data_IF_849694748420
#
_entry.id   IF_849694748420
#
_cell.length_a   1.000
_cell.length_b   1.000
_cell.length_c   1.000
_cell.angle_alpha   90.00
_cell.angle_beta   90.00
_cell.angle_gamma   90.00
#
_symmetry.space_group_name_H-M   'P 1'
#
loop_
_entity.id
_entity.type
_entity.pdbx_description
1 polymer ?
#
# COMPACT_ATOMS: atom_id res chain seq x y z
N UNK A 1 13.51 -5.23 6.15
CA UNK A 1 14.42 -4.77 5.71
C UNK A 1 15.14 -3.48 6.06
N UNK A 2 13.79 -2.79 7.29
CA UNK A 2 14.18 -1.59 7.37
C UNK A 2 15.12 -1.19 8.68
N UNK A 3 14.84 -2.50 9.34
CA UNK A 3 15.87 -2.45 10.97
C UNK A 3 17.10 -3.12 10.47
N UNK A 4 17.81 -3.80 10.14
CA UNK A 4 19.34 -4.44 9.78
C UNK A 4 19.95 -3.81 9.20
N UNK A 5 19.27 -2.89 7.72
CA UNK A 5 19.85 -2.25 6.85
C UNK A 5 19.65 -0.70 7.50
N UNK A 6 19.26 -0.20 8.25
CA UNK A 6 19.11 1.05 8.77
C UNK A 6 20.27 0.90 10.36
N UNK A 7 21.18 0.68 9.72
CA UNK A 7 22.34 1.34 10.57
C UNK A 7 22.51 2.75 10.35
N UNK A 8 21.09 3.27 11.09
CA UNK A 8 21.17 5.04 10.76
C UNK A 8 22.56 5.08 11.00
N UNK A 9 23.32 6.18 9.77
CA UNK A 9 24.58 6.84 10.08
C UNK A 9 24.23 7.55 11.02
N UNK A 10 25.45 7.89 11.94
CA UNK A 10 25.92 8.04 13.11
C UNK A 10 25.26 9.41 13.08
N UNK A 11 25.43 10.86 12.22
CA UNK A 11 24.52 11.98 11.96
C UNK A 11 23.07 11.10 12.09
N UNK A 12 22.78 10.57 12.04
CA UNK A 12 20.80 10.33 11.90
C UNK A 12 20.29 9.97 13.38
N UNK A 13 21.48 9.17 14.08
CA UNK A 13 21.51 8.97 15.47
C UNK A 13 21.21 9.74 16.53
N UNK A 14 22.43 10.83 16.33
CA UNK A 14 22.48 12.28 16.56
C UNK A 14 21.49 13.33 16.65
N UNK A 15 20.72 13.49 15.46
CA UNK A 15 19.59 13.73 14.94
C UNK A 15 18.25 13.49 15.97
N UNK A 16 18.14 12.28 16.11
CA UNK A 16 17.39 11.76 16.95
C UNK A 16 17.12 11.92 18.21
N UNK A 17 18.37 11.64 18.66
CA UNK A 17 18.68 11.95 20.18
C UNK A 17 18.39 13.61 20.62
N UNK A 18 18.58 14.48 19.68
CA UNK A 18 18.57 15.70 20.22
C UNK A 18 17.42 16.56 19.81
N UNK A 19 16.61 15.68 19.03
CA UNK A 19 14.74 15.82 18.75
C UNK A 19 14.26 15.78 19.76
N UNK A 20 15.00 14.43 20.43
CA UNK A 20 13.78 13.95 21.57
C UNK A 20 14.03 14.91 22.81
N UNK A 21 15.43 15.13 23.10
CA UNK A 21 15.82 15.97 24.03
C UNK A 21 15.22 17.27 24.12
N UNK A 22 14.85 18.10 22.70
CA UNK A 22 14.29 18.79 22.95
C UNK A 22 12.26 19.13 23.12
N UNK A 23 12.04 17.81 23.24
CA UNK A 23 10.30 17.32 23.48
C UNK A 23 10.23 16.91 24.89
N UNK A 24 11.24 16.29 25.53
CA UNK A 24 11.85 16.32 27.23
C UNK A 24 12.84 17.51 27.67
N UNK A 25 12.77 18.23 27.26
CA UNK A 25 13.47 19.31 28.30
C UNK A 25 12.78 20.69 28.82
N UNK A 26 11.53 20.03 28.80
CA UNK A 26 10.62 21.17 29.40
C UNK A 26 9.77 21.06 30.62
N UNK A 27 10.91 20.06 31.68
CA UNK A 27 9.89 19.68 33.52
C UNK A 27 9.12 18.42 32.95
N UNK A 28 7.97 18.05 34.09
CA UNK A 28 7.38 17.55 34.12
C UNK A 28 6.52 16.85 32.84
N UNK A 29 6.26 18.13 32.17
CA UNK A 29 5.37 17.77 31.14
C UNK A 29 6.01 17.69 29.63
N UNK A 30 6.04 16.36 28.98
CA UNK A 30 6.28 16.38 27.68
C UNK A 30 5.71 17.07 26.85
N UNK A 31 6.56 17.35 25.83
CA UNK A 31 5.53 18.77 24.33
C UNK A 31 5.15 17.25 23.75
N UNK A 32 5.09 16.42 23.91
CA UNK A 32 4.88 15.71 22.47
C UNK A 32 3.31 15.34 22.77
N UNK A 33 2.66 15.02 23.54
CA UNK A 33 1.18 14.90 23.69
C UNK A 33 0.42 15.74 22.85
N UNK A 34 0.76 17.73 22.99
CA UNK A 34 0.28 18.47 22.69
C UNK A 34 0.51 19.17 21.63
N UNK A 35 1.78 18.50 20.87
CA UNK A 35 2.24 18.83 19.52
C UNK A 35 1.80 18.18 18.56
N UNK A 36 1.45 16.24 19.12
CA UNK A 36 1.00 15.55 18.41
C UNK A 36 -0.39 15.90 17.91
N UNK A 37 -1.27 16.20 19.23
CA UNK A 37 -3.27 16.78 18.80
C UNK A 37 -3.14 17.77 18.35
N UNK A 38 -1.64 18.85 18.61
CA UNK A 38 -2.18 20.04 17.39
C UNK A 38 -2.13 20.00 15.76
N UNK A 39 -0.52 18.93 15.53
CA UNK A 39 -0.56 18.55 14.51
C UNK A 39 -1.90 17.88 13.42
N UNK A 40 -2.36 17.06 14.36
CA UNK A 40 -3.40 16.13 13.73
C UNK A 40 -4.67 17.35 13.56
N UNK A 41 -5.08 18.25 14.71
CA UNK A 41 -6.02 18.95 14.49
C UNK A 41 -5.86 19.66 13.04
N UNK A 42 -4.35 20.33 13.23
CA UNK A 42 -4.33 20.99 11.69
C UNK A 42 -4.68 20.75 10.38
N UNK A 43 -3.96 19.25 10.82
CA UNK A 43 -4.73 18.35 9.62
C UNK A 43 -5.85 18.23 9.23
N UNK A 44 -6.67 18.29 10.17
CA UNK A 44 -8.10 18.01 9.94
C UNK A 44 -8.88 19.95 9.50
N UNK A 45 -8.45 20.54 10.41
CA UNK A 45 -8.57 21.80 10.17
C UNK A 45 -8.48 22.16 9.18
N UNK A 46 -7.48 22.05 8.10
CA UNK A 46 -7.29 22.47 6.32
C UNK A 46 -8.60 22.19 6.06
N UNK A 47 -9.10 20.55 6.03
CA UNK A 47 -10.39 20.73 5.22
C UNK A 47 -11.24 21.00 5.13
N UNK A 48 -11.45 21.47 6.34
CA UNK A 48 -12.78 22.73 6.53
C UNK A 48 -12.19 24.28 6.33
N UNK A 49 -11.33 24.66 5.85
CA UNK A 49 -10.98 25.84 5.65
C UNK A 49 -11.54 26.45 4.56
N UNK A 50 -12.70 27.38 4.57
CA UNK A 50 -13.29 27.96 3.88
C UNK A 50 -12.29 29.21 3.14
N UNK A 51 -11.13 29.38 3.76
CA UNK A 51 -10.70 30.90 3.75
C UNK A 51 -9.83 31.24 2.41
N UNK A 52 -9.13 30.32 2.07
CA UNK A 52 -8.16 29.60 1.09
C UNK A 52 -9.40 29.49 -0.15
N UNK A 53 -9.09 30.70 -0.73
CA UNK A 53 -10.02 31.33 -2.10
C UNK A 53 -9.31 30.52 -3.43
N UNK A 54 -8.09 29.82 -3.40
CA UNK A 54 -7.24 29.04 -4.04
C UNK A 54 -6.76 27.63 -3.91
N UNK A 55 -7.89 26.67 -4.49
CA UNK A 55 -7.75 25.43 -3.81
C UNK A 55 -6.34 24.83 -3.80
N UNK A 56 -5.27 25.36 -5.40
CA UNK A 56 -4.01 24.72 -5.47
C UNK A 56 -3.41 25.02 -3.95
N UNK A 57 -3.33 25.96 -3.33
CA UNK A 57 -2.89 26.26 -1.81
C UNK A 57 -3.22 25.30 -0.93
N UNK A 58 -4.55 25.29 -0.97
CA UNK A 58 -4.86 23.84 0.35
C UNK A 58 -4.74 22.71 0.18
N UNK A 59 -4.76 22.56 -0.73
CA UNK A 59 -3.65 20.80 -1.39
C UNK A 59 -2.87 20.98 -1.66
N UNK A 60 -1.69 22.04 -1.35
CA UNK A 60 -0.41 22.12 -0.79
C UNK A 60 -0.48 22.09 0.38
N UNK A 61 -1.21 22.34 1.23
CA UNK A 61 -1.11 22.83 2.55
C UNK A 61 -1.57 21.47 3.32
N UNK A 62 -2.22 20.85 2.45
CA UNK A 62 -3.17 19.54 3.39
C UNK A 62 -1.58 18.57 2.52
N UNK A 63 -1.48 18.45 2.14
CA UNK A 63 0.25 17.20 1.61
C UNK A 63 1.07 17.68 2.41
N UNK A 64 1.78 18.72 2.94
CA UNK A 64 2.64 19.08 3.49
C UNK A 64 1.86 18.88 5.33
N UNK A 65 1.09 19.11 5.56
CA UNK A 65 1.00 18.78 6.90
C UNK A 65 0.59 17.30 7.24
N UNK A 66 -0.10 16.68 6.21
CA UNK A 66 0.13 15.40 6.21
C UNK A 66 1.67 14.61 5.76
N UNK A 67 2.96 14.79 5.26
CA UNK A 67 3.98 14.24 4.89
C UNK A 67 4.66 14.95 6.71
N UNK A 68 4.28 16.18 7.09
CA UNK A 68 4.80 16.59 8.58
C UNK A 68 4.79 15.73 9.54
N UNK A 69 3.00 15.67 9.32
CA UNK A 69 2.31 14.93 10.80
C UNK A 69 2.89 13.05 10.45
N UNK A 70 3.09 12.69 9.36
CA UNK A 70 3.55 11.29 9.18
C UNK A 70 4.96 11.12 9.25
N UNK A 71 6.23 11.99 8.97
CA UNK A 71 7.35 12.11 9.38
C UNK A 71 7.45 12.08 10.96
N UNK A 72 6.54 12.70 12.23
CA UNK A 72 6.50 12.83 13.44
C UNK A 72 6.23 11.52 14.18
N UNK A 73 4.98 10.68 13.36
CA UNK A 73 4.32 9.78 13.90
C UNK A 73 5.92 8.35 13.61
N UNK A 74 6.41 8.61 12.16
CA UNK A 74 7.34 7.60 12.41
C UNK A 74 8.83 8.47 13.25
N UNK A 75 8.79 9.15 13.29
CA UNK A 75 10.19 10.06 14.59
C UNK A 75 9.82 9.24 15.93
N UNK A 76 8.56 9.63 16.77
CA UNK A 76 8.09 9.37 17.51
C UNK A 76 8.36 7.19 17.84
N UNK A 77 7.87 6.74 16.63
CA UNK A 77 7.88 5.03 16.40
C UNK A 77 9.43 5.08 16.84
N UNK A 78 10.14 5.22 15.91
CA UNK A 78 11.79 5.44 16.33
C UNK A 78 12.62 5.77 17.42
N UNK A 79 12.23 7.02 18.06
CA UNK A 79 12.76 7.69 19.21
C UNK A 79 12.75 7.23 20.48
N UNK A 80 11.38 6.47 20.16
CA UNK A 80 10.79 5.81 22.24
C UNK A 80 10.62 4.52 21.50
N UNK A 81 10.65 3.73 23.05
CA UNK A 81 11.21 2.17 23.51
C UNK A 81 9.12 2.21 23.30
N UNK A 82 8.39 1.09 23.02
CA UNK A 82 6.68 0.77 23.48
C UNK A 82 6.54 1.53 24.67
N UNK A 83 7.40 1.21 25.70
CA UNK A 83 7.05 1.69 27.19
C UNK A 83 6.89 2.76 27.04
N UNK A 84 7.39 3.80 26.88
CA UNK A 84 7.80 5.07 26.38
C UNK A 84 6.52 6.14 25.44
N UNK A 85 6.35 5.04 24.40
CA UNK A 85 5.29 5.45 23.15
C UNK A 85 4.18 5.75 24.45
N UNK A 86 3.57 4.20 24.53
CA UNK A 86 2.46 4.56 25.32
C UNK A 86 2.50 5.68 26.48
N UNK A 87 3.23 5.96 26.90
CA UNK A 87 3.00 7.25 27.77
C UNK A 87 2.90 8.17 27.72
N UNK A 88 3.57 8.19 26.13
CA UNK A 88 3.34 9.45 25.82
C UNK A 88 2.33 10.17 24.53
N UNK A 89 1.70 9.07 24.03
CA UNK A 89 0.44 9.35 23.27
C UNK A 89 -0.92 9.29 24.46
N UNK A 90 -1.85 10.61 23.79
CA UNK A 90 -3.33 10.14 24.37
C UNK A 90 -3.87 8.80 23.92
N UNK A 91 -5.28 8.36 24.82
CA UNK A 91 -5.19 6.90 24.28
C UNK A 91 -6.18 7.06 22.97
N UNK A 92 -6.27 6.43 22.22
CA UNK A 92 -7.18 6.30 21.05
C UNK A 92 -8.67 6.70 21.15
N UNK A 93 -9.32 6.52 22.20
CA UNK A 93 -10.59 6.99 22.65
C UNK A 93 -10.85 8.80 22.67
N UNK A 94 -9.54 9.15 23.49
CA UNK A 94 -9.43 10.47 23.84
C UNK A 94 -9.12 11.37 22.72
N UNK A 95 -8.73 10.74 21.78
CA UNK A 95 -8.08 11.20 20.36
C UNK A 95 -9.77 11.20 19.48
N UNK A 96 -9.94 10.48 19.45
CA UNK A 96 -11.41 10.48 18.99
C UNK A 96 -12.56 11.55 19.32
N UNK A 97 -13.00 10.96 20.68
CA UNK A 97 -13.98 11.91 21.73
C UNK A 97 -13.65 13.23 21.80
N UNK A 98 -12.81 13.64 22.20
CA UNK A 98 -11.94 14.75 23.36
C UNK A 98 -11.70 15.57 21.71
N UNK A 99 -10.57 14.69 20.81
CA UNK A 99 -10.15 16.12 20.11
C UNK A 99 -10.45 15.81 18.36
N UNK A 100 -11.87 14.53 18.10
CA UNK A 100 -12.40 14.90 17.28
C UNK A 100 -11.43 13.97 16.22
N UNK A 101 -10.54 13.27 16.48
CA UNK A 101 -9.72 12.79 14.70
C UNK A 101 -10.23 12.31 14.09
N UNK A 102 -9.97 11.31 12.47
CA UNK A 102 -10.35 11.04 11.50
C UNK A 102 -9.67 9.41 12.11
N UNK A 103 -10.59 8.60 12.31
CA UNK A 103 -10.03 6.96 12.71
C UNK A 103 -8.52 6.43 11.76
N UNK A 104 -8.47 7.05 10.78
CA UNK A 104 -6.78 6.54 9.86
C UNK A 104 -6.20 7.36 10.59
N UNK A 105 -5.90 8.59 11.25
CA UNK A 105 -5.29 9.29 12.09
C UNK A 105 -5.03 8.39 13.10
N UNK A 106 -6.11 8.25 13.68
CA UNK A 106 -5.63 7.60 15.39
C UNK A 106 -5.11 5.91 14.60
N UNK A 107 -5.29 5.42 14.03
CA UNK A 107 -4.87 4.12 14.24
C UNK A 107 -3.75 4.17 13.44
N UNK A 108 -2.92 4.98 12.68
CA UNK A 108 -1.73 5.71 12.48
C UNK A 108 -0.81 5.62 13.13
N UNK A 109 -1.35 6.55 14.72
CA UNK A 109 -0.80 6.92 15.88
C UNK A 109 -0.48 5.59 16.19
N UNK A 110 -1.71 4.34 16.52
CA UNK A 110 -1.12 3.71 17.55
C UNK A 110 -0.95 2.10 17.11
N UNK A 111 -0.53 1.82 16.09
CA UNK A 111 -0.20 0.81 14.96
C UNK A 111 0.94 0.36 15.72
N UNK A 112 1.88 1.39 16.01
CA UNK A 112 3.13 0.77 16.96
C UNK A 112 2.55 -0.77 17.86
N UNK A 113 1.89 -0.30 18.77
CA UNK A 113 0.91 -1.08 19.65
C UNK A 113 0.72 -2.61 19.47
N UNK A 114 0.30 -2.64 18.22
CA UNK A 114 -0.14 -4.03 17.57
C UNK A 114 0.89 -5.34 17.52
N UNK A 115 0.65 -6.19 18.15
CA UNK A 115 1.49 -7.45 18.15
C UNK A 115 0.66 -8.70 17.90
N UNK A 116 0.87 -9.61 16.74
CA UNK A 116 0.37 -10.64 15.84
C UNK A 116 -0.29 -11.32 17.45
N UNK A 117 1.20 -11.52 18.16
CA UNK A 117 0.89 -12.74 18.85
C UNK A 117 -0.19 -12.85 19.67
N UNK A 118 -0.17 -11.41 20.44
CA UNK A 118 -1.14 -10.69 21.25
C UNK A 118 -2.97 -11.17 20.89
N UNK A 119 -2.89 -11.05 19.52
CA UNK A 119 -3.86 -11.49 18.88
C UNK A 119 -4.34 -12.54 18.61
N UNK A 120 -3.43 -13.18 18.60
CA UNK A 120 -3.47 -15.01 18.09
C UNK A 120 -4.04 -15.24 19.57
N UNK A 121 -3.34 -15.15 20.54
CA UNK A 121 -3.51 -15.80 22.32
C UNK A 121 -4.53 -15.60 23.05
N UNK A 122 -5.34 -14.27 22.54
CA UNK A 122 -6.44 -13.97 23.12
C UNK A 122 -8.00 -13.76 22.05
N UNK A 123 -7.90 -15.65 22.05
CA UNK A 123 -9.75 -15.22 22.23
C UNK A 123 -10.41 -13.94 22.51
N UNK A 124 -9.77 -13.06 23.67
CA UNK A 124 -9.86 -11.64 24.19
C UNK A 124 -9.90 -10.27 23.05
N UNK A 125 -10.35 -10.62 22.12
CA UNK A 125 -10.61 -9.65 20.89
C UNK A 125 -11.60 -8.28 21.92
N UNK A 126 -11.73 -8.33 22.86
CA UNK A 126 -12.57 -7.90 23.97
C UNK A 126 -11.83 -6.85 24.57
N UNK A 127 -10.64 -6.94 24.87
CA UNK A 127 -9.76 -6.43 25.72
C UNK A 127 -8.99 -5.01 24.77
N UNK A 128 -9.24 -5.46 23.59
CA UNK A 128 -8.55 -4.38 23.00
C UNK A 128 -8.99 -3.22 22.90
N UNK A 129 -8.88 -1.96 23.11
CA UNK A 129 -9.27 -0.75 23.45
C UNK A 129 -10.07 -0.02 22.29
N UNK A 130 -9.38 -0.65 20.94
CA UNK A 130 -9.96 -0.81 19.60
C UNK A 130 -11.25 -0.94 19.70
N UNK A 131 -11.78 -1.75 19.98
CA UNK A 131 -13.72 -1.90 20.01
C UNK A 131 -14.08 -0.94 20.29
N UNK A 132 -13.92 0.21 21.32
CA UNK A 132 -14.38 1.39 21.85
C UNK A 132 -14.83 2.37 20.41
N UNK A 133 -13.47 2.49 19.67
CA UNK A 133 -12.45 3.11 18.45
C UNK A 133 -13.57 2.83 17.59
N UNK A 134 -14.20 1.54 17.56
CA UNK A 134 -15.46 1.12 16.04
C UNK A 134 -16.55 1.08 16.79
N UNK A 135 -17.43 0.83 17.83
CA UNK A 135 -18.62 0.97 18.39
C UNK A 135 -18.98 2.44 18.68
N UNK A 136 -17.86 3.62 18.38
CA UNK A 136 -18.31 5.14 19.11
C UNK A 136 -18.62 5.40 17.76
N UNK A 137 -17.78 5.41 16.27
CA UNK A 137 -17.38 4.89 15.46
C UNK A 137 -18.76 4.38 14.51
N UNK A 138 -19.36 3.44 15.38
CA UNK A 138 -21.07 2.85 14.59
C UNK A 138 -21.83 3.52 15.19
N UNK A 139 -22.15 4.21 16.05
CA UNK A 139 -23.30 5.40 16.09
C UNK A 139 -23.89 6.26 15.37
N UNK A 140 -22.65 6.80 14.43
CA UNK A 140 -23.05 7.69 13.37
C UNK A 140 -22.74 7.41 11.93
N UNK A 141 -21.93 5.94 11.31
CA UNK A 141 -21.84 6.27 10.07
C UNK A 141 -21.93 4.62 10.02
N UNK A 142 -22.30 4.45 8.42
CA UNK A 142 -22.05 3.35 7.65
C UNK A 142 -20.93 2.19 7.61
N UNK A 143 -20.45 2.35 8.61
CA UNK A 143 -19.67 1.05 8.68
C UNK A 143 -20.18 -0.44 9.44
N UNK A 144 -21.54 -0.32 9.11
CA UNK A 144 -21.90 -1.30 10.46
C UNK A 144 -21.88 -2.86 8.92
N UNK A 145 -21.35 -2.55 7.47
CA UNK A 145 -21.45 -3.62 6.98
C UNK A 145 -19.92 -4.34 6.91
N UNK A 146 -19.34 -3.74 7.64
CA UNK A 146 -17.94 -4.18 7.45
C UNK A 146 -17.81 -4.80 9.02
N UNK A 147 -16.91 -6.40 9.20
CA UNK A 147 -16.66 -6.98 10.27
C UNK A 147 -15.53 -6.14 10.96
N UNK A 148 -16.17 -6.16 12.07
CA UNK A 148 -15.15 -5.06 13.43
C UNK A 148 -13.08 -5.58 13.15
N UNK A 149 -13.20 -7.34 13.25
CA UNK A 149 -12.20 -8.34 13.46
C UNK A 149 -11.62 -7.66 12.07
N UNK A 150 -12.08 -7.58 10.87
CA UNK A 150 -11.43 -7.61 9.63
C UNK A 150 -11.01 -6.05 9.37
N UNK A 151 -11.09 -4.82 9.91
CA UNK A 151 -11.13 -3.71 9.99
C UNK A 151 -9.96 -3.58 11.43
N UNK A 152 -10.15 -3.90 12.21
CA UNK A 152 -8.89 -4.15 13.06
C UNK A 152 -7.54 -4.90 12.44
N UNK A 153 -7.75 -6.16 12.28
CA UNK A 153 -6.24 -6.35 11.24
C UNK A 153 -6.33 -5.18 10.31
N UNK A 154 -7.11 -4.89 9.23
CA UNK A 154 -6.58 -4.41 8.31
C UNK A 154 -5.87 -2.98 8.57
N UNK A 155 -6.19 -1.94 10.03
CA UNK A 155 -5.74 -1.47 10.15
C UNK A 155 -4.33 -1.03 11.17
N UNK A 156 -4.06 -2.37 11.85
CA UNK A 156 -2.87 -2.69 12.44
C UNK A 156 -1.95 -3.84 11.66
N UNK A 157 -2.39 -4.29 10.66
CA UNK A 157 -1.03 -5.02 10.01
C UNK A 157 -0.40 -4.04 9.56
N UNK A 158 0.90 -4.27 9.33
CA UNK A 158 1.78 -3.58 8.39
C UNK A 158 2.41 -4.46 7.12
N UNK A 159 2.70 -3.86 5.96
CA UNK A 159 3.39 -4.54 4.87
C UNK A 159 4.32 -5.91 5.42
N UNK A 160 5.33 -5.71 6.18
CA UNK A 160 5.98 -6.96 6.74
C UNK A 160 5.31 -8.30 7.44
N UNK A 161 3.96 -8.20 7.74
CA UNK A 161 2.78 -9.00 8.29
C UNK A 161 2.58 -9.98 7.04
N UNK A 162 2.55 -9.48 5.95
CA UNK A 162 1.64 -10.35 4.94
C UNK A 162 2.46 -10.34 3.62
N UNK A 163 3.81 -9.84 3.70
CA UNK A 163 4.03 -10.25 2.53
C UNK A 163 6.11 -10.03 2.92
N UNK A 164 6.81 -10.94 2.16
CA UNK A 164 8.44 -11.02 2.06
C UNK A 164 8.90 -11.06 1.14
N UNK A 165 9.90 -10.03 0.94
CA UNK A 165 10.99 -9.64 -0.25
C UNK A 165 11.39 -10.85 -0.47
N UNK A 166 11.19 -11.60 -0.66
CA UNK A 166 12.58 -12.69 -0.54
C UNK A 166 13.66 -12.56 -1.42
N UNK A 167 13.60 -11.64 -2.99
CA UNK A 167 14.90 -11.33 -3.51
C UNK A 167 15.07 -10.30 -3.13
N UNK A 168 15.06 -9.71 -2.64
CA UNK A 168 15.69 -8.81 -1.85
C UNK A 168 16.37 -8.74 -0.57
N UNK A 169 16.04 -9.60 0.29
CA UNK A 169 16.70 -10.90 1.61
C UNK A 169 18.24 -11.42 0.83
N UNK A 170 17.48 -12.27 -0.95
CA UNK A 170 18.84 -12.88 -1.37
C UNK A 170 19.14 -11.93 -2.25
N UNK A 171 19.38 -11.28 -2.39
CA UNK A 171 20.24 -10.14 -3.14
C UNK A 171 21.41 -9.36 -2.30
N UNK A 172 20.75 -9.08 -0.83
CA UNK A 172 21.03 -7.95 0.22
C UNK A 172 22.20 -9.29 0.79
N UNK A 173 21.98 -10.59 0.67
CA UNK A 173 22.79 -11.71 1.82
C UNK A 173 23.85 -12.00 0.69
N UNK A 174 23.60 -11.97 -1.14
CA UNK A 174 24.30 -12.22 -1.91
C UNK A 174 25.31 -11.65 -2.03
N UNK A 175 25.19 -9.98 -2.20
CA UNK A 175 25.78 -8.91 -1.92
C UNK A 175 27.06 -8.79 -0.65
N UNK A 176 26.47 -9.10 0.27
CA UNK A 176 27.51 -8.93 1.64
C UNK A 176 28.36 -10.23 1.74
N UNK A 177 27.81 -11.47 1.28
CA UNK A 177 28.47 -12.55 1.09
C UNK A 177 29.90 -12.54 0.16
N UNK A 178 29.73 -11.84 -0.88
CA UNK A 178 30.55 -11.30 -1.87
C UNK A 178 31.66 -10.73 -1.01
N UNK A 179 30.76 -9.37 -0.84
CA UNK A 179 31.61 -8.25 0.15
C UNK A 179 33.07 -8.91 1.02
N UNK A 180 32.24 -10.26 2.11
CA UNK A 180 32.75 -10.85 2.74
C UNK A 180 34.07 -11.67 2.32
N UNK A 181 33.91 -12.00 1.14
CA UNK A 181 34.73 -12.86 0.24
C UNK A 181 35.90 -11.97 -0.11
N UNK A 182 35.89 -10.85 -0.77
CA UNK A 182 36.62 -9.81 -1.05
C UNK A 182 37.35 -9.56 0.11
N UNK A 183 37.29 -9.33 1.08
CA UNK A 183 37.76 -8.80 2.34
C UNK A 183 38.53 -9.80 3.31
N UNK A 184 38.11 -10.93 2.48
CA UNK A 184 39.14 -11.82 3.21
C UNK A 184 40.64 -12.43 2.71
N UNK A 185 40.46 -11.95 1.44
CA UNK A 185 41.59 -11.90 0.65
C UNK A 185 42.60 -10.52 0.46
N UNK A 186 42.82 -9.64 1.60
CA UNK A 186 43.41 -8.78 1.64
C UNK A 186 43.72 -8.57 2.68
N UNK A 187 45.07 -8.27 3.15
CA UNK A 187 45.97 -8.22 4.48
C UNK A 187 46.23 -7.02 5.19
N UNK A 188 45.17 -6.50 5.78
CA UNK A 188 44.99 -5.55 6.84
C UNK A 188 44.42 -5.61 8.10
N UNK A 189 44.65 -5.31 9.68
CA UNK A 189 44.25 -5.61 10.42
C UNK A 189 42.99 -4.26 10.91
N UNK A 190 42.75 -3.43 10.50
CA UNK A 190 41.65 -2.89 10.38
C UNK A 190 40.08 -2.98 9.69
N UNK A 191 40.56 -4.61 9.08
CA UNK A 191 39.30 -5.02 8.36
C UNK A 191 39.16 -6.49 9.33
N UNK A 192 39.76 -7.06 10.40
CA UNK A 192 38.45 -7.92 11.13
C UNK A 192 37.31 -7.11 11.34
N UNK A 193 37.32 -6.25 12.17
CA UNK A 193 36.39 -5.32 12.68
C UNK A 193 35.25 -5.23 11.46
N UNK A 194 35.43 -4.83 10.70
CA UNK A 194 34.42 -4.74 9.14
C UNK A 194 34.27 -6.45 8.87
N UNK A 195 34.59 -7.10 8.70
CA UNK A 195 34.09 -8.82 8.50
C UNK A 195 33.68 -9.15 9.73
N UNK A 196 33.65 -9.11 10.88
CA UNK A 196 32.96 -9.45 11.79
C UNK A 196 31.72 -9.18 11.94
N UNK A 197 31.37 -7.66 11.49
CA UNK A 197 30.35 -6.43 11.37
C UNK A 197 29.27 -7.00 10.28
N UNK A 198 29.98 -7.67 8.91
CA UNK A 198 29.28 -7.74 8.03
C UNK A 198 28.43 -9.62 8.22
N UNK A 199 29.25 -10.23 8.50
CA UNK A 199 28.98 -11.80 9.50
C UNK A 199 27.36 -11.70 10.48
N UNK A 200 27.81 -10.16 11.38
CA UNK A 200 26.61 -9.98 11.75
C UNK A 200 25.36 -9.54 11.08
N UNK A 201 25.49 -8.55 10.11
CA UNK A 201 24.46 -8.38 9.54
C UNK A 201 24.06 -9.14 8.48
N UNK A 202 24.49 -10.29 8.27
CA UNK A 202 24.23 -11.80 7.32
C UNK A 202 22.72 -12.43 8.51
N UNK A 203 23.84 -12.51 9.96
CA UNK A 203 22.62 -13.21 10.71
C UNK A 203 21.45 -12.86 10.97
N UNK A 204 21.84 -11.33 11.26
CA UNK A 204 20.52 -10.63 11.34
C UNK A 204 19.75 -10.74 10.46
N UNK A 205 19.59 -10.27 9.10
CA UNK A 205 19.05 -10.63 8.00
C UNK A 205 18.32 -11.81 7.57
N UNK A 206 19.18 -13.06 7.98
CA UNK A 206 18.65 -14.26 7.77
C UNK A 206 17.33 -14.55 9.36
N UNK A 207 17.97 -14.24 9.96
CA UNK A 207 16.91 -14.30 11.61
C UNK A 207 15.87 -13.26 11.31
N UNK A 208 15.91 -11.97 10.62
CA UNK A 208 14.78 -11.09 10.44
C UNK A 208 13.53 -11.84 9.52
N UNK A 209 13.98 -12.35 8.35
CA UNK A 209 13.32 -12.91 7.09
C UNK A 209 12.46 -14.41 7.78
N UNK A 210 13.06 -14.95 8.65
CA UNK A 210 12.60 -16.13 9.61
C UNK A 210 11.44 -15.60 10.48
N UNK A 211 12.19 -14.44 11.17
CA UNK A 211 10.70 -14.00 11.65
C UNK A 211 9.57 -13.69 11.26
N UNK A 212 9.75 -12.55 10.19
CA UNK A 212 8.68 -12.13 9.27
C UNK A 212 8.17 -13.25 8.05
N UNK A 213 8.64 -14.49 7.90
CA UNK A 213 8.06 -15.90 7.84
C UNK A 213 7.13 -16.35 8.77
N UNK A 214 7.39 -16.24 9.84
CA UNK A 214 6.54 -16.24 11.23
C UNK A 214 5.43 -16.00 11.48
N UNK A 215 5.18 -14.71 11.10
CA UNK A 215 4.70 -13.27 11.02
C UNK A 215 3.19 -13.32 10.03
N UNK A 216 4.00 -13.84 8.99
CA UNK A 216 3.00 -13.67 7.75
C UNK A 216 2.61 -15.65 7.71
N UNK A 217 3.05 -15.83 8.62
CA UNK A 217 2.09 -17.23 8.81
C UNK A 217 0.99 -17.27 9.70
N UNK A 218 1.28 -16.74 10.74
CA UNK A 218 0.53 -16.63 12.25
C UNK A 218 -0.99 -15.22 11.22
N UNK A 219 -0.21 -14.30 10.01
CA UNK A 219 -1.61 -13.35 9.53
C UNK A 219 -2.50 -14.36 8.88
N UNK A 220 -1.88 -15.23 7.89
CA UNK A 220 -2.48 -16.27 7.25
C UNK A 220 -3.61 -17.16 8.20
N UNK A 221 -3.46 -17.88 9.47
CA UNK A 221 -4.28 -18.27 9.97
C UNK A 221 -5.20 -17.37 11.17
N UNK A 222 -5.08 -15.95 11.28
CA UNK A 222 -5.75 -14.91 11.63
C UNK A 222 -7.22 -14.89 10.71
N UNK A 223 -6.37 -14.55 9.41
CA UNK A 223 -7.28 -14.40 8.11
C UNK A 223 -8.42 -15.30 7.79
N UNK A 224 -7.56 -17.04 7.88
CA UNK A 224 -8.24 -18.29 7.81
C UNK A 224 -9.62 -17.71 8.46
N UNK A 225 -9.75 -17.65 9.82
CA UNK A 225 -10.05 -17.81 11.15
C UNK A 225 -11.78 -16.25 10.62
N UNK A 226 -11.90 -15.92 9.63
CA UNK A 226 -12.77 -14.94 9.28
C UNK A 226 -13.47 -15.30 8.48
N UNK A 227 -12.93 -16.16 7.95
CA UNK A 227 -13.92 -17.28 6.68
C UNK A 227 -15.33 -16.91 5.97
N UNK A 228 -15.82 -16.54 7.46
CA UNK A 228 -17.69 -16.37 7.57
C UNK A 228 -18.22 -14.79 7.73
N UNK A 229 -17.03 -14.06 7.09
CA UNK A 229 -17.29 -12.46 7.21
C UNK A 229 -18.08 -12.55 5.35
N UNK A 230 -17.61 -12.99 4.45
CA UNK A 230 -18.06 -12.91 3.14
C UNK A 230 -19.17 -14.16 3.18
N UNK A 231 -20.83 -13.49 2.66
CA UNK A 231 -21.75 -14.27 2.43
C UNK A 231 -21.82 -15.77 1.10
N UNK A 232 -21.37 -16.68 0.95
CA UNK A 232 -21.37 -17.35 -0.55
C UNK A 232 -23.16 -17.12 -1.42
N UNK A 233 -24.15 -16.40 -0.87
CA UNK A 233 -25.66 -16.89 -0.75
C UNK A 233 -26.00 -15.47 -1.61
N UNK A 234 -25.22 -14.66 -1.63
CA UNK A 234 -26.35 -13.15 -2.24
C UNK A 234 -25.14 -12.12 -2.93
N UNK A 235 -24.67 -12.32 -4.33
CA UNK A 235 -23.94 -11.51 -4.64
C UNK A 235 -23.92 -10.11 -4.55
N UNK A 236 -25.53 -9.53 -4.41
CA UNK A 236 -25.79 -8.19 -4.26
C UNK A 236 -25.25 -7.64 -2.77
N UNK A 237 -24.91 -8.47 -1.74
CA UNK A 237 -24.93 -8.00 -0.63
C UNK A 237 -23.03 -7.96 -0.34
N UNK A 238 -22.51 -8.95 -1.26
CA UNK A 238 -21.04 -8.88 -1.98
C UNK A 238 -20.09 -7.61 -2.65
N UNK A 239 -21.40 -7.06 -3.03
CA UNK A 239 -20.61 -5.70 -4.14
C UNK A 239 -20.79 -4.68 -2.80
N UNK A 240 -22.05 -4.57 -2.31
CA UNK A 240 -22.48 -3.64 -0.71
C UNK A 240 -20.83 -3.66 0.08
N UNK A 241 -20.42 -5.03 0.19
CA UNK A 241 -19.57 -5.23 1.23
C UNK A 241 -17.80 -4.60 0.84
N UNK A 242 -17.71 -4.82 -0.73
CA UNK A 242 -16.90 -4.78 -1.25
C UNK A 242 -16.75 -2.76 -1.60
N UNK A 243 -17.75 -2.53 -1.72
CA UNK A 243 -17.81 -0.60 -1.39
C UNK A 243 -18.06 -0.31 -0.48
N UNK A 244 -18.20 -0.67 0.43
CA UNK A 244 -17.92 -0.43 2.10
C UNK A 244 -16.47 -0.60 2.69
N UNK A 245 -15.79 -1.49 1.80
CA UNK A 245 -14.13 -2.03 2.10
C UNK A 245 -13.30 -0.73 1.28
N UNK A 246 -14.18 -0.37 0.09
CA UNK A 246 -13.12 0.28 -0.94
C UNK A 246 -13.66 1.74 -0.03
N UNK A 247 -14.59 2.52 0.52
CA UNK A 247 -14.63 3.62 1.18
C UNK A 247 -14.21 3.54 2.52
N UNK A 248 -14.21 3.22 3.14
CA UNK A 248 -13.33 3.15 4.43
C UNK A 248 -12.45 2.40 5.16
N UNK A 249 -11.67 1.44 4.37
CA UNK A 249 -10.37 0.69 4.18
C UNK A 249 -9.52 1.43 3.25
N UNK A 250 -9.85 0.61 2.25
CA UNK A 250 -8.88 0.95 1.15
C UNK A 250 -8.52 2.68 0.61
N UNK A 251 -9.20 3.47 0.59
CA UNK A 251 -8.87 4.56 0.02
C UNK A 251 -8.62 5.24 1.16
N UNK A 252 -9.12 5.58 2.35
CA UNK A 252 -8.28 6.00 3.80
C UNK A 252 -6.98 5.87 3.76
N UNK A 253 -6.28 4.40 3.87
CA UNK A 253 -5.14 3.77 4.10
C UNK A 253 -4.29 3.91 3.04
N UNK A 254 -5.06 3.90 1.64
CA UNK A 254 -3.68 3.63 0.17
C UNK A 254 -3.20 5.61 0.38
N UNK A 255 -3.87 6.88 1.09
CA UNK A 255 -3.75 8.15 0.84
C UNK A 255 -2.70 7.70 1.80
N UNK A 256 -2.04 7.30 2.76
CA UNK A 256 -1.55 8.04 4.09
C UNK A 256 -0.27 8.03 3.65
N UNK A 257 0.36 6.82 2.65
CA UNK A 257 2.19 6.44 2.60
C UNK A 257 2.08 5.12 1.12
N UNK A 258 3.30 5.16 0.65
CA UNK A 258 3.43 4.16 -0.57
C UNK A 258 3.11 2.94 0.35
N UNK A 259 3.92 2.89 1.43
CA UNK A 259 4.08 1.33 2.07
C UNK A 259 2.59 1.07 2.59
N UNK A 260 1.60 2.00 2.78
CA UNK A 260 -0.27 1.30 2.90
C UNK A 260 -0.53 1.33 1.64
N UNK A 261 -0.38 2.09 0.58
CA UNK A 261 -0.73 1.71 -0.64
C UNK A 261 -0.22 0.03 -1.05
N UNK A 262 0.78 -0.18 -1.01
CA UNK A 262 1.14 -1.52 -1.17
C UNK A 262 0.47 -2.71 -0.47
N UNK A 263 0.74 -2.10 0.81
CA UNK A 263 0.15 -3.41 1.91
C UNK A 263 -1.20 -3.59 1.31
N UNK A 264 -2.10 -1.99 1.31
CA UNK A 264 -3.66 -2.71 0.76
C UNK A 264 -3.87 -3.25 -0.51
N UNK A 265 -3.14 -2.98 -1.39
CA UNK A 265 -3.42 -4.07 -2.41
C UNK A 265 -2.68 -5.05 -2.50
N UNK A 266 -1.43 -5.88 -1.51
CA UNK A 266 -1.02 -7.21 -0.99
C UNK A 266 -2.20 -7.88 0.13
N UNK A 267 -2.77 -6.92 0.87
CA UNK A 267 -3.72 -7.50 2.07
C UNK A 267 -4.96 -7.67 1.28
N UNK A 268 -5.69 -7.68 -0.34
CA UNK A 268 -6.73 -8.02 -0.82
C UNK A 268 -6.38 -9.42 -1.19
N UNK A 269 -5.08 -9.29 -1.57
CA UNK A 269 -4.68 -10.72 -2.55
C UNK A 269 -4.08 -11.42 -1.36
N UNK A 270 -3.79 -11.50 -0.18
CA UNK A 270 -3.93 -12.19 1.01
C UNK A 270 -5.36 -12.89 1.34
N UNK A 271 -6.56 -11.57 1.60
CA UNK A 271 -7.70 -11.83 1.43
C UNK A 271 -8.36 -13.57 0.34
N UNK A 272 -7.59 -13.34 -0.42
CA UNK A 272 -8.63 -14.17 -1.77
C UNK A 272 -7.80 -15.27 -1.64
N UNK A 273 -6.71 -15.36 -1.17
CA UNK A 273 -5.72 -16.56 -0.62
C UNK A 273 -6.33 -17.68 0.58
N UNK A 274 -7.04 -16.79 1.41
CA UNK A 274 -7.25 -17.03 2.89
C UNK A 274 -8.73 -17.33 2.98
N UNK A 275 -9.75 -16.58 2.74
CA UNK A 275 -10.74 -16.82 2.01
C UNK A 275 -11.43 -16.88 1.16
N UNK A 276 -12.53 -17.98 1.64
CA UNK A 276 -12.90 -19.03 0.32
C UNK A 276 -14.01 -17.72 -0.48
N UNK A 277 -14.84 -17.41 0.05
CA UNK A 277 -15.85 -16.60 -0.38
C UNK A 277 -15.89 -15.21 -0.96
N UNK A 278 -14.03 -14.54 -0.39
CA UNK A 278 -13.71 -13.46 -1.06
C UNK A 278 -13.66 -13.18 -2.54
N UNK A 279 -14.41 -12.71 -3.39
CA UNK A 279 -14.79 -12.65 -4.70
C UNK A 279 -13.86 -11.25 -5.05
N UNK A 280 -12.62 -11.93 -5.30
CA UNK A 280 -10.93 -10.81 -5.77
C UNK A 280 -11.82 -9.43 -7.03
N UNK A 281 -12.08 -10.59 -8.36
CA UNK A 281 -12.77 -9.82 -9.45
C UNK A 281 -13.90 -8.57 -9.13
N UNK A 282 -14.97 -8.71 -8.04
CA UNK A 282 -15.88 -8.24 -7.64
C UNK A 282 -15.44 -7.33 -6.91
N UNK A 283 -14.68 -7.29 -6.04
CA UNK A 283 -14.17 -6.32 -5.36
C UNK A 283 -12.66 -5.43 -6.28
N UNK A 284 -12.54 -5.74 -7.41
CA UNK A 284 -11.79 -4.84 -8.70
C UNK A 284 -12.65 -3.97 -9.46
N UNK A 285 -13.70 -5.01 -9.53
CA UNK A 285 -14.45 -3.96 -10.31
C UNK A 285 -15.38 -2.97 -9.37
N UNK A 286 -15.04 -2.32 -8.34
CA UNK A 286 -15.39 -1.36 -7.43
C UNK A 286 -14.35 -0.35 -7.52
N UNK A 287 -13.12 -1.21 -7.35
CA UNK A 287 -11.73 -0.19 -7.43
C UNK A 287 -11.79 0.80 -8.95
N UNK A 288 -12.49 -0.34 -9.92
CA UNK A 288 -11.90 0.37 -11.17
C UNK A 288 -13.14 1.48 -11.58
N UNK A 289 -14.72 0.74 -10.82
CA UNK A 289 -15.72 2.00 -11.17
C UNK A 289 -15.46 3.84 -10.03
N UNK A 290 -14.69 3.32 -9.43
CA UNK A 290 -14.48 4.78 -8.36
C UNK A 290 -13.36 5.55 -8.72
N UNK A 291 -12.54 4.30 -9.31
CA UNK A 291 -11.55 5.36 -10.12
C UNK A 291 -11.55 6.94 -10.67
N UNK A 292 -12.20 7.27 -11.41
CA UNK A 292 -13.03 8.81 -12.03
C UNK A 292 -13.44 9.48 -10.57
N UNK A 293 -13.96 8.93 -9.58
CA UNK A 293 -14.46 10.01 -8.41
C UNK A 293 -12.97 10.20 -7.39
N UNK A 294 -12.12 9.36 -7.78
CA UNK A 294 -10.88 9.32 -6.75
C UNK A 294 -9.93 10.19 -7.61
N UNK A 295 -9.57 9.93 -9.04
CA UNK A 295 -8.68 11.17 -9.53
C UNK A 295 -9.59 12.49 -9.21
N UNK A 296 -10.80 12.98 -9.52
CA UNK A 296 -10.97 13.73 -8.86
C UNK A 296 -10.69 14.45 -7.88
N UNK A 297 -10.91 13.39 -7.32
CA UNK A 297 -11.04 14.34 -5.17
C UNK A 297 -9.61 14.20 -4.85
N UNK A 298 -8.51 13.25 -5.19
CA UNK A 298 -7.49 13.22 -4.58
C UNK A 298 -6.29 14.50 -4.78
N UNK A 299 -5.79 14.27 -4.10
CA UNK A 299 -4.26 15.61 -4.36
C UNK A 299 -3.19 14.86 -5.13
N UNK A 300 -2.03 15.50 -5.24
CA UNK A 300 -0.96 15.05 -5.89
C UNK A 300 -0.32 13.98 -5.65
N UNK A 301 -0.38 13.97 -4.25
CA UNK A 301 0.28 12.90 -3.02
C UNK A 301 -0.24 11.85 -2.71
N UNK A 302 -1.41 11.90 -2.70
CA UNK A 302 -2.74 10.82 -2.82
C UNK A 302 -2.74 9.60 -3.87
N UNK A 303 -2.26 10.47 -5.47
CA UNK A 303 -2.56 10.18 -6.78
C UNK A 303 -1.49 9.32 -6.99
N UNK A 304 0.25 10.01 -6.07
CA UNK A 304 1.25 8.77 -6.31
C UNK A 304 0.90 7.33 -5.51
N UNK A 305 0.42 7.72 -4.63
CA UNK A 305 -0.09 6.68 -3.99
C UNK A 305 -0.62 5.58 -4.01
N UNK A 306 -1.85 6.39 -5.05
CA UNK A 306 -2.89 5.31 -5.66
C UNK A 306 -2.12 4.75 -6.50
N UNK A 307 -1.57 5.33 -7.55
CA UNK A 307 -0.59 4.74 -8.98
C UNK A 307 0.07 3.35 -8.42
N UNK A 308 0.58 3.64 -6.94
CA UNK A 308 1.15 2.61 -6.42
C UNK A 308 0.30 1.27 -6.09
N UNK A 309 -0.78 1.66 -5.09
CA UNK A 309 -1.86 0.41 -5.19
C UNK A 309 -2.58 -0.41 -6.53
N UNK A 310 -2.26 0.77 -7.42
CA UNK A 310 -3.13 0.58 -8.92
C UNK A 310 -2.51 -0.56 -9.56
N UNK A 311 -1.10 -0.52 -8.99
CA UNK A 311 0.49 -1.15 -10.20
C UNK A 311 0.12 -2.61 -9.19
N UNK A 312 0.71 -2.85 -8.29
CA UNK A 312 0.71 -3.51 -7.79
C UNK A 312 -0.68 -4.70 -7.36
N UNK A 313 -1.97 -4.36 -7.49
CA UNK A 313 -2.78 -5.09 -7.81
C UNK A 313 -3.02 -5.27 -8.89
N UNK A 314 -2.58 -4.42 -10.34
CA UNK A 314 -2.94 -4.81 -11.25
C UNK A 314 -1.65 -6.17 -12.00
N UNK A 315 -0.25 -5.85 -11.21
CA UNK A 315 1.01 -6.80 -11.57
C UNK A 315 0.16 -8.34 -10.90
N UNK A 316 -0.91 -8.26 -9.75
CA UNK A 316 -0.98 -9.52 -9.56
C UNK A 316 -2.21 -10.40 -10.25
N UNK A 317 -3.17 -9.36 -11.09
CA UNK A 317 -4.40 -9.68 -12.05
C UNK A 317 -2.93 -9.87 -13.52
N UNK A 318 -2.74 -9.31 -13.70
CA UNK A 318 -1.98 -9.92 -15.09
C UNK A 318 -1.18 -10.94 -14.66
N UNK A 319 -0.14 -11.47 -13.41
CA UNK A 319 0.69 -12.30 -13.02
C UNK A 319 -0.63 -14.08 -13.04
N UNK A 320 -1.40 -13.18 -12.78
CA UNK A 320 -2.33 -15.02 -12.55
C UNK A 320 -2.79 -15.12 -13.70
N UNK A 321 -3.18 -14.43 -14.77
CA UNK A 321 -3.38 -14.67 -16.38
C UNK A 321 -2.65 -14.92 -17.14
N UNK A 322 -1.02 -14.70 -17.02
CA UNK A 322 -0.20 -14.71 -17.54
C UNK A 322 0.83 -15.85 -17.30
N UNK A 323 1.01 -16.38 -16.21
CA UNK A 323 1.80 -17.78 -15.66
C UNK A 323 3.23 -17.21 -15.75
N UNK A 324 3.61 -16.06 -15.57
CA UNK A 324 5.42 -16.49 -16.54
C UNK A 324 6.11 -17.36 -15.52
N UNK A 325 6.47 -18.81 -15.83
CA UNK A 325 6.71 -19.89 -14.84
C UNK A 325 8.20 -19.46 -14.21
N UNK A 326 8.63 -18.74 -14.42
CA UNK A 326 10.20 -18.49 -13.09
C UNK A 326 10.09 -17.44 -12.08
N UNK A 327 9.10 -17.65 -11.48
CA UNK A 327 9.10 -16.42 -10.63
C UNK A 327 8.06 -17.16 -9.39
N UNK A 328 8.40 -17.95 -8.25
CA UNK A 328 7.83 -18.43 -7.43
C UNK A 328 7.35 -19.80 -7.27
N UNK A 329 8.23 -21.32 -7.24
CA UNK A 329 7.98 -21.94 -6.89
C UNK A 329 7.67 -22.18 -5.37
N UNK A 330 6.63 -21.50 -5.12
CA UNK A 330 6.05 -21.68 -3.60
C UNK A 330 4.59 -21.41 -3.92
N UNK A 331 4.03 -22.62 -3.73
CA UNK A 331 2.74 -23.15 -3.36
C UNK A 331 1.88 -23.59 -4.26
N UNK A 332 2.74 -25.02 -4.71
CA UNK A 332 2.06 -25.55 -5.87
C UNK A 332 1.87 -27.40 -5.08
N UNK A 333 0.78 -27.06 -3.90
CA UNK A 333 0.00 -28.13 -3.25
C UNK A 333 -1.74 -28.08 -3.92
N UNK A 334 -1.70 -28.09 -5.26
CA UNK A 334 -3.35 -28.19 -5.65
C UNK A 334 -3.15 -29.05 -7.17
N UNK A 335 -3.66 -30.53 -6.40
CA UNK A 335 -3.92 -31.51 -7.39
C UNK A 335 -4.34 -31.82 -8.86
N UNK A 336 -3.66 -31.59 -9.56
CA UNK A 336 -3.79 -32.01 -10.98
C UNK A 336 -5.34 -32.96 -11.60
N UNK A 337 -6.27 -32.14 -11.10
CA UNK A 337 -7.55 -32.63 -12.09
C UNK A 337 -8.13 -31.38 -13.00
N UNK A 338 -7.02 -31.49 -14.20
CA UNK A 338 -7.67 -30.34 -15.13
C UNK A 338 -9.12 -30.69 -16.02
N UNK A 339 -10.05 -29.38 -15.56
CA UNK A 339 -11.67 -30.51 -15.92
C UNK A 339 -12.23 -29.00 -17.36
N UNK A 340 -12.65 -29.41 -18.35
CA UNK A 340 -13.22 -28.42 -19.00
C UNK A 340 -13.74 -27.07 -18.14
N UNK A 341 -14.80 -27.50 -17.33
CA UNK A 341 -15.02 -26.00 -16.20
C UNK A 341 -13.76 -24.71 -16.26
N UNK A 342 -12.20 -24.97 -16.04
CA UNK A 342 -10.84 -24.43 -15.80
C UNK A 342 -10.99 -23.94 -17.33
N UNK A 343 -11.20 -24.20 -18.20
CA UNK A 343 -11.08 -23.62 -19.43
C UNK A 343 -12.11 -22.39 -19.69
N UNK A 344 -13.55 -22.39 -19.22
CA UNK A 344 -14.68 -21.37 -19.79
C UNK A 344 -14.42 -20.43 -18.43
N UNK A 345 -14.02 -20.81 -16.92
CA UNK A 345 -13.43 -19.90 -16.19
C UNK A 345 -12.26 -19.02 -16.58
N UNK A 346 -11.27 -19.42 -17.15
CA UNK A 346 -10.00 -18.88 -17.57
C UNK A 346 -10.73 -17.85 -18.96
N UNK A 347 -11.67 -18.51 -19.68
CA UNK A 347 -12.00 -17.21 -20.90
C UNK A 347 -12.46 -16.13 -20.36
N UNK A 348 -13.47 -16.43 -19.14
CA UNK A 348 -14.35 -15.01 -18.50
C UNK A 348 -13.37 -14.66 -17.75
N UNK A 349 -12.44 -14.64 -16.91
CA UNK A 349 -11.17 -13.66 -16.35
C UNK A 349 -10.50 -13.11 -17.18
N UNK A 350 -10.26 -13.23 -18.67
CA UNK A 350 -9.61 -13.05 -19.60
C UNK A 350 -10.29 -11.06 -20.25
N UNK A 351 -11.85 -11.90 -20.62
CA UNK A 351 -12.83 -10.98 -21.07
C UNK A 351 -12.71 -10.22 -19.83
N UNK A 352 -13.26 -10.15 -18.37
CA UNK A 352 -13.15 -9.15 -17.34
C UNK A 352 -11.84 -8.44 -17.27
N UNK A 353 -10.61 -8.63 -17.55
CA UNK A 353 -9.20 -7.92 -17.62
C UNK A 353 -8.93 -6.95 -18.65
N UNK A 354 -9.91 -7.49 -19.97
CA UNK A 354 -9.95 -6.32 -21.21
C UNK A 354 -11.13 -5.65 -21.23
N UNK A 355 -11.98 -5.64 -20.24
CA UNK A 355 -13.12 -4.93 -19.56
C UNK A 355 -12.60 -3.75 -18.92
N UNK A 356 -11.76 -4.09 -17.69
CA UNK A 356 -11.13 -3.69 -17.45
C UNK A 356 -10.01 -2.33 -17.57
N UNK A 357 -9.53 -3.00 -18.67
CA UNK A 357 -8.33 -2.40 -19.41
C UNK A 357 -8.88 -1.18 -20.39
N UNK A 358 -9.99 -1.88 -20.85
CA UNK A 358 -10.80 -0.39 -21.50
C UNK A 358 -11.56 0.48 -20.74
N UNK A 359 -11.92 0.33 -19.74
CA UNK A 359 -12.82 1.39 -18.37
C UNK A 359 -11.50 2.07 -18.08
N UNK A 360 -10.28 1.19 -17.92
CA UNK A 360 -8.91 2.43 -17.23
C UNK A 360 -8.39 3.15 -18.63
N UNK A 361 -8.18 2.42 -19.82
CA UNK A 361 -8.26 3.98 -21.41
C UNK A 361 -9.21 4.77 -21.21
N UNK A 362 -10.20 4.55 -21.29
CA UNK A 362 -11.61 5.45 -21.27
C UNK A 362 -11.86 6.53 -20.29
N UNK A 363 -11.42 6.52 -18.58
CA UNK A 363 -11.47 7.02 -17.57
C UNK A 363 -10.18 8.41 -18.36
N UNK A 364 -8.87 7.52 -18.10
CA UNK A 364 -7.41 8.01 -18.19
C UNK A 364 -8.03 9.34 -19.80
N UNK A 365 -8.21 8.70 -20.57
CA UNK A 365 -8.15 8.95 -21.54
C UNK A 365 -9.15 10.95 -21.58
N UNK A 366 -10.19 10.65 -20.78
CA UNK A 366 -11.18 11.28 -20.94
C UNK A 366 -10.63 12.58 -20.21
N UNK A 367 -9.56 12.39 -18.92
CA UNK A 367 -9.10 13.06 -18.03
C UNK A 367 -7.49 14.16 -19.00
N UNK A 368 -7.24 13.35 -19.93
CA UNK A 368 -5.97 13.84 -20.82
C UNK A 368 -6.60 14.34 -21.61
N UNK A 369 -7.85 14.37 -22.40
CA UNK A 369 -8.84 15.51 -23.08
C UNK A 369 -9.27 16.21 -22.67
N UNK A 370 -10.57 16.25 -21.65
CA UNK A 370 -11.10 17.55 -21.06
C UNK A 370 -10.87 17.42 -19.36
N UNK A 371 -10.14 17.27 -19.11
CA UNK A 371 -9.78 17.23 -17.46
C UNK A 371 -9.07 19.12 -17.28
N UNK A 372 -9.38 19.81 -16.05
CA UNK A 372 -8.71 20.91 -15.58
C UNK A 372 -7.28 19.99 -15.72
N UNK A 373 -6.26 21.77 -15.37
CA UNK A 373 -4.68 21.11 -15.50
C UNK A 373 -4.49 20.14 -14.37
N UNK A 374 -5.35 20.24 -13.36
CA UNK A 374 -4.84 19.47 -11.76
C UNK A 374 -5.34 17.85 -12.39
N UNK A 375 -6.27 17.90 -13.17
CA UNK A 375 -6.81 16.19 -13.68
C UNK A 375 -6.46 15.49 -14.19
N UNK A 376 -5.73 16.44 -15.15
CA UNK A 376 -4.49 16.03 -16.06
C UNK A 376 -3.08 15.60 -15.82
N UNK A 377 -2.85 16.54 -14.87
CA UNK A 377 -1.67 16.20 -13.75
C UNK A 377 -1.77 15.09 -12.94
N UNK A 378 -2.95 14.54 -11.93
CA UNK A 378 -2.80 13.72 -11.52
C UNK A 378 -2.85 12.43 -12.33
N UNK A 379 -3.82 12.37 -13.63
CA UNK A 379 -3.92 11.08 -14.04
C UNK A 379 -2.48 10.75 -14.67
N UNK A 380 -1.76 11.96 -15.16
CA UNK A 380 -0.43 11.37 -15.24
C UNK A 380 0.31 10.97 -14.42
N UNK A 381 0.75 11.46 -13.34
CA UNK A 381 0.93 10.84 -11.91
C UNK A 381 0.60 9.95 -11.66
N UNK A 382 -0.58 9.23 -11.78
CA UNK A 382 -1.02 7.95 -11.19
C UNK A 382 -0.70 6.79 -12.44
N UNK A 383 -0.85 7.10 -13.96
CA UNK A 383 0.30 6.21 -14.90
C UNK A 383 1.08 5.93 -14.89
N UNK A 384 2.05 7.34 -14.44
CA UNK A 384 3.31 7.08 -14.31
C UNK A 384 3.73 6.13 -13.31
N UNK A 385 3.04 5.87 -12.39
CA UNK A 385 2.98 4.56 -11.20
C UNK A 385 2.88 3.36 -11.73
N UNK A 386 1.92 3.13 -12.49
CA UNK A 386 1.05 2.28 -13.55
C UNK A 386 2.51 0.96 -14.52
N UNK A 387 3.18 0.54 -14.01
CA UNK A 387 4.50 -0.05 -14.91
C UNK A 387 4.27 -1.35 -16.15
N UNK A 388 2.68 -1.82 -15.03
CA UNK A 388 2.35 -2.66 -16.20
C UNK A 388 1.17 -2.35 -16.78
N UNK A 389 0.42 -1.54 -16.92
CA UNK A 389 -0.14 -1.05 -17.84
C UNK A 389 0.42 0.29 -18.61
N UNK A 390 -0.38 0.84 -20.03
CA UNK A 390 -0.92 -0.64 -20.89
C UNK A 390 -0.36 -2.07 -21.39
N UNK A 391 -1.28 -2.61 -21.57
CA UNK A 391 -0.45 -4.62 -21.80
C UNK A 391 -1.44 -4.11 -23.37
N UNK A 392 -2.33 -3.82 -23.69
CA UNK A 392 -2.86 -4.04 -24.89
C UNK A 392 -2.37 -2.93 -25.78
N UNK A 393 -1.93 -3.57 -27.01
CA UNK A 393 -1.10 -2.59 -28.09
C UNK A 393 -2.12 -1.21 -28.29
N UNK A 394 -3.68 -2.00 -28.69
CA UNK A 394 -4.76 -0.79 -29.17
C UNK A 394 -4.88 0.48 -28.19
N UNK A 395 -5.06 -0.23 -27.02
CA UNK A 395 -5.68 0.72 -25.71
C UNK A 395 -3.82 1.69 -25.65
N UNK A 396 -2.63 1.48 -25.94
CA UNK A 396 -1.23 2.03 -25.29
C UNK A 396 -1.19 3.26 -26.46
N UNK A 397 -1.70 2.51 -27.63
CA UNK A 397 -1.36 3.65 -28.75
C UNK A 397 -2.29 4.94 -28.33
N UNK A 398 -3.72 4.74 -28.09
CA UNK A 398 -4.82 5.75 -27.76
C UNK A 398 -4.15 6.50 -26.89
N UNK A 399 -3.70 6.08 -25.66
CA UNK A 399 -2.88 7.01 -24.54
C UNK A 399 -1.87 7.59 -25.41
N UNK A 400 -0.80 6.79 -25.87
CA UNK A 400 0.28 7.62 -26.24
C UNK A 400 -0.28 8.37 -27.26
N UNK A 401 -1.08 8.61 -27.76
CA UNK A 401 -1.61 9.57 -28.87
C UNK A 401 -2.17 10.89 -27.77
N UNK A 402 -2.87 10.57 -27.34
CA UNK A 402 -3.38 11.79 -26.21
C UNK A 402 -1.88 12.37 -25.49
N UNK A 403 -1.12 11.80 -24.88
CA UNK A 403 0.29 11.84 -24.30
C UNK A 403 0.99 12.97 -25.20
N UNK A 404 1.32 12.45 -26.66
CA UNK A 404 1.90 13.16 -27.63
C UNK A 404 1.16 14.40 -27.45
N UNK A 405 -0.03 14.46 -27.85
CA UNK A 405 -1.05 15.70 -27.78
C UNK A 405 -0.80 16.79 -26.88
N UNK A 406 -0.83 16.37 -25.97
CA UNK A 406 -0.42 17.30 -24.33
C UNK A 406 1.10 17.68 -24.53
N UNK A 407 2.27 17.12 -25.14
CA UNK A 407 2.95 17.49 -25.03
C UNK A 407 3.27 18.12 -25.65
N UNK A 408 2.84 18.38 -26.78
CA UNK A 408 2.95 19.55 -28.47
C UNK A 408 2.19 20.70 -27.86
N UNK A 409 1.08 20.68 -26.87
CA UNK A 409 -0.03 22.18 -27.13
C UNK A 409 -0.28 22.11 -25.65
N UNK A 410 0.30 21.92 -24.81
CA UNK A 410 0.26 22.04 -23.20
C UNK A 410 0.80 23.12 -22.77
N UNK A 411 0.73 24.30 -22.37
CA UNK A 411 0.95 25.49 -21.64
C UNK A 411 1.52 25.17 -20.49
N UNK A 412 1.74 24.68 -19.88
CA UNK A 412 2.25 24.10 -17.85
C UNK A 412 3.31 23.48 -18.25
N UNK A 413 4.29 23.74 -17.75
CA UNK A 413 5.79 23.48 -17.93
C UNK A 413 5.93 22.28 -16.65
N UNK A 414 5.41 21.90 -15.48
CA UNK A 414 5.15 21.14 -14.61
C UNK A 414 4.07 19.66 -15.21
N UNK A 415 3.08 19.81 -16.54
CA UNK A 415 2.37 19.07 -16.94
C UNK A 415 3.17 18.44 -18.08
N UNK A 416 4.17 19.47 -18.34
CA UNK A 416 4.55 19.11 -20.00
C UNK A 416 5.94 17.98 -19.32
N UNK A 417 6.49 18.33 -18.18
CA UNK A 417 7.67 17.72 -17.49
C UNK A 417 7.50 16.15 -17.18
N UNK A 418 6.00 15.96 -16.75
CA UNK A 418 5.42 14.30 -16.01
C UNK A 418 4.68 14.02 -17.36
N UNK A 419 4.41 14.53 -18.39
CA UNK A 419 3.94 13.81 -19.51
C UNK A 419 5.44 13.42 -20.42
N UNK A 420 6.00 14.13 -20.94
CA UNK A 420 7.75 13.71 -21.27
C UNK A 420 8.12 12.46 -21.05
N UNK A 421 8.30 12.43 -19.60
CA UNK A 421 8.77 11.47 -18.64
C UNK A 421 7.89 10.17 -18.70
N UNK A 422 6.57 9.97 -18.74
CA UNK A 422 5.63 9.60 -19.02
C UNK A 422 5.82 8.63 -20.74
N UNK A 423 6.20 9.38 -21.30
CA UNK A 423 5.98 9.34 -22.90
C UNK A 423 7.35 8.37 -23.16
N UNK A 424 8.33 8.95 -22.44
CA UNK A 424 9.55 7.79 -22.64
C UNK A 424 9.16 6.71 -22.28
N UNK A 425 8.68 6.63 -20.99
CA UNK A 425 8.05 4.79 -19.87
C UNK A 425 7.30 4.11 -21.10
N UNK A 426 6.05 4.90 -21.92
CA UNK A 426 5.19 4.26 -23.44
C UNK A 426 6.13 3.70 -24.24
N UNK A 427 6.91 4.73 -24.50
CA UNK A 427 7.98 4.15 -25.93
C UNK A 427 8.55 2.99 -25.33
N UNK A 428 9.26 3.09 -24.48
CA UNK A 428 10.13 1.76 -23.72
C UNK A 428 9.82 0.61 -23.61
N UNK A 429 8.14 0.81 -23.16
CA UNK A 429 7.17 -0.08 -23.10
C UNK A 429 6.36 -1.09 -24.19
N UNK A 430 6.27 -0.21 -25.47
CA UNK A 430 5.40 -0.47 -26.52
C UNK A 430 5.75 -2.03 -27.24
N UNK A 431 7.16 -2.62 -27.00
CA UNK A 431 7.96 -3.79 -27.30
C UNK A 431 6.80 -5.13 -26.58
N UNK A 432 6.58 -4.80 -25.47
CA UNK A 432 5.71 -5.71 -24.40
C UNK A 432 4.32 -5.50 -24.73
N UNK A 433 3.94 -4.61 -25.20
CA UNK A 433 2.39 -4.11 -25.56
C UNK A 433 2.02 -5.50 -26.56
N UNK A 434 0.81 -6.15 -26.08
CA UNK A 434 0.00 -7.40 -27.13
C UNK A 434 -0.99 -6.87 -27.70
N UNK A 435 -2.10 -7.92 -28.71
CA UNK A 435 -3.04 -7.73 -29.16
C UNK A 435 -3.67 -8.65 -28.22
N UNK A 436 -5.46 -8.47 -28.78
CA UNK A 436 -6.35 -9.52 -27.20
C UNK A 436 -5.77 -10.75 -27.89
N UNK A 437 -5.80 -11.03 -29.34
CA UNK A 437 -5.85 -12.26 -29.52
C UNK A 437 -4.54 -13.00 -28.92
N UNK A 438 -3.00 -12.27 -28.79
CA UNK A 438 -2.10 -12.86 -28.42
C UNK A 438 -2.51 -12.68 -26.59
N UNK A 439 -3.29 -12.15 -26.48
CA UNK A 439 -3.45 -12.14 -24.58
C UNK A 439 -4.16 -13.59 -24.55
N UNK A 440 -5.30 -13.46 -25.35
CA UNK A 440 -6.07 -15.05 -24.89
C UNK A 440 -4.97 -15.95 -25.47
N UNK A 441 -4.52 -16.48 -26.32
CA UNK A 441 -3.90 -17.01 -27.04
C UNK A 441 -3.03 -17.25 -25.53
N UNK A 442 -1.90 -16.95 -24.91
CA UNK A 442 -1.03 -17.19 -24.43
C UNK A 442 -1.90 -17.24 -22.95
N UNK A 443 -2.93 -17.24 -22.32
CA UNK A 443 -3.65 -17.61 -21.88
C UNK A 443 -4.23 -19.23 -21.63
N UNK A 444 -4.74 -19.53 -22.64
CA UNK A 444 -5.30 -20.81 -23.71
C UNK A 444 -4.11 -22.01 -22.75
N UNK A 445 -2.72 -21.54 -23.56
CA UNK A 445 -1.34 -22.48 -23.50
C UNK A 445 -0.94 -22.17 -22.34
N UNK A 446 -1.03 -22.01 -20.96
CA UNK A 446 -0.95 -21.59 -19.81
C UNK A 446 -1.81 -22.75 -18.91
N UNK A 447 -3.11 -22.65 -19.34
CA UNK A 447 -4.11 -23.80 -18.93
C UNK A 447 -3.71 -25.00 -19.58
N UNK A 448 -3.08 -25.32 -20.68
CA UNK A 448 -2.64 -26.35 -21.13
C UNK A 448 -1.54 -27.21 -20.60
N UNK A 449 -0.58 -26.28 -20.43
CA UNK A 449 0.53 -26.71 -19.77
C UNK A 449 0.53 -27.03 -18.26
#
# INVERSE_FOLDING_TARGET
>A
ISNACNVFSKPKIKSIRRLRNAFESHGSDSLIKPYLVLMARNLQSLIFCSELKKLHLLVRALDYSHEIFAQFVDFLQVAYTESEYKSCIPSALMLKESYNLSPDVVFKIHRKHFRISEFVETSKLESLNTRNLFSAAHRTSKWYSVNDRLCILFWNLSLHHIHIPERCYSDMISKLTFQNRDTKSSSLSSKQITLENISDCISHLKLEKLNQKKDVYRTQILLRSLSNIFPSDLPERAESICSNLMQNLVLPRCSTSISDAMFTAKFFESLRQNIQHFNFFQYFDVVIEDLEKKIECCTDFEAEHYGYFLDESFRKIIFFNYGHGHLEKESSHMSSTKREGDMIYSQTKIKKLIDWHRKLVHTFTNFLREGSRYDIRKSLVILNKISSFPVLLNHGEIILHEVNKICSSCVYDDVKTITRSYDAHLKQRKISWMTEDQLIQSSIKFCLA
#
